data_IF_375522411982
#
_entry.id   IF_375522411982
#
_cell.length_a   1.000
_cell.length_b   1.000
_cell.length_c   1.000
_cell.angle_alpha   90.00
_cell.angle_beta   90.00
_cell.angle_gamma   90.00
#
_symmetry.space_group_name_H-M   'P 1'
#
loop_
_entity.id
_entity.type
_entity.pdbx_description
1 polymer ?
#
# COMPACT_ATOMS: atom_id res chain seq x y z
N UNK A 1 4.28 -31.80 -28.49
CA UNK A 1 4.02 -31.81 -27.14
C UNK A 1 2.62 -31.14 -27.45
N UNK A 2 1.38 -31.67 -26.72
CA UNK A 2 -0.07 -31.47 -26.60
C UNK A 2 -0.05 -29.90 -25.49
N UNK A 3 -0.47 -28.91 -25.95
CA UNK A 3 -0.63 -28.19 -25.01
C UNK A 3 -1.78 -28.57 -23.57
N UNK A 4 -2.39 -29.42 -23.62
CA UNK A 4 -3.15 -29.63 -22.44
C UNK A 4 -3.09 -30.64 -21.42
N UNK A 5 -1.45 -29.91 -21.35
CA UNK A 5 -1.16 -30.55 -19.49
C UNK A 5 -0.70 -28.97 -18.79
N UNK A 6 -1.48 -28.30 -18.78
CA UNK A 6 -1.32 -27.08 -18.18
C UNK A 6 -2.06 -27.35 -16.66
N UNK A 7 -1.57 -27.56 -15.85
CA UNK A 7 -1.87 -28.17 -14.19
C UNK A 7 -3.15 -26.91 -14.45
N UNK A 8 -4.51 -27.47 -13.91
CA UNK A 8 -5.54 -26.74 -13.57
C UNK A 8 -4.78 -25.62 -11.89
N UNK A 9 -4.69 -24.37 -12.59
CA UNK A 9 -4.72 -23.09 -11.49
C UNK A 9 -5.65 -23.92 -10.38
N UNK A 10 -4.83 -24.26 -9.52
CA UNK A 10 -5.20 -25.23 -7.58
C UNK A 10 -6.67 -23.19 -7.61
N UNK A 11 -8.05 -23.64 -7.71
CA UNK A 11 -8.56 -22.47 -7.70
C UNK A 11 -8.75 -22.06 -6.03
N UNK A 12 -8.47 -20.66 -5.91
CA UNK A 12 -8.19 -20.33 -3.94
C UNK A 12 -9.39 -20.61 -3.33
N UNK A 13 -9.28 -20.79 -2.28
CA UNK A 13 -10.29 -21.59 -1.14
C UNK A 13 -11.14 -20.01 -1.30
N UNK A 14 -12.75 -20.03 -1.80
CA UNK A 14 -13.41 -18.70 -1.59
C UNK A 14 -13.36 -18.05 -0.54
N UNK A 15 -12.93 -18.51 0.38
CA UNK A 15 -13.09 -17.98 1.59
C UNK A 15 -11.88 -17.36 2.32
N UNK A 16 -10.67 -17.81 1.73
CA UNK A 16 -9.53 -16.82 1.89
C UNK A 16 -9.72 -16.01 0.94
N UNK A 17 -10.45 -15.66 -0.05
CA UNK A 17 -10.44 -14.63 -1.23
C UNK A 17 -11.34 -13.89 -0.33
N UNK A 18 -12.21 -14.28 0.13
CA UNK A 18 -12.77 -12.95 0.91
C UNK A 18 -12.70 -12.37 2.14
N UNK A 19 -12.00 -13.40 2.75
CA UNK A 19 -11.22 -12.46 4.25
C UNK A 19 -9.94 -11.61 3.58
N UNK A 20 -9.43 -11.73 2.25
CA UNK A 20 -8.29 -11.44 2.04
C UNK A 20 -8.76 -9.86 1.52
N UNK A 21 -9.98 -10.03 1.03
CA UNK A 21 -10.57 -8.47 0.08
C UNK A 21 -11.39 -7.85 1.27
N UNK A 22 -11.71 -8.24 2.10
CA UNK A 22 -12.37 -7.37 3.44
C UNK A 22 -11.06 -6.71 3.92
N UNK A 23 -9.87 -7.43 4.10
CA UNK A 23 -8.82 -7.21 4.44
C UNK A 23 -8.23 -5.80 3.83
N UNK A 24 -8.27 -5.87 2.90
CA UNK A 24 -7.89 -4.95 1.74
C UNK A 24 -9.00 -3.28 1.60
N UNK A 25 -10.20 -3.62 1.58
CA UNK A 25 -11.30 -2.87 1.65
C UNK A 25 -11.11 -1.92 3.46
N UNK A 26 -10.71 -2.85 4.31
CA UNK A 26 -10.40 -2.52 5.83
C UNK A 26 -9.22 -1.27 5.73
N UNK A 27 -7.88 -1.92 5.44
CA UNK A 27 -6.73 -1.28 4.70
C UNK A 27 -6.56 -0.07 4.15
N UNK A 28 -7.91 0.41 3.11
CA UNK A 28 -8.48 1.22 2.17
C UNK A 28 -9.20 2.17 3.05
N UNK A 29 -9.96 2.23 3.91
CA UNK A 29 -10.79 2.95 4.42
C UNK A 29 -9.59 3.49 6.08
N UNK A 30 -9.08 2.66 6.12
CA UNK A 30 -7.92 2.85 7.53
C UNK A 30 -7.10 4.07 6.41
N UNK A 31 -6.54 4.41 5.88
CA UNK A 31 -5.29 4.95 4.75
C UNK A 31 -6.13 6.01 4.51
N UNK A 32 -7.94 6.20 3.82
CA UNK A 32 -8.56 7.29 3.91
C UNK A 32 -8.77 8.03 4.92
N UNK A 33 -8.34 7.76 6.40
CA UNK A 33 -8.84 8.58 7.41
C UNK A 33 -7.72 9.40 7.82
N UNK A 34 -6.69 8.62 7.74
CA UNK A 34 -5.24 9.53 7.61
C UNK A 34 -4.78 10.93 7.02
N UNK A 35 -5.77 11.11 5.68
CA UNK A 35 -5.86 11.78 5.05
C UNK A 35 -6.71 13.09 5.21
N UNK A 36 -5.80 14.58 4.77
CA UNK A 36 -6.68 15.51 5.20
C UNK A 36 -8.27 15.82 3.81
N UNK A 37 -7.47 14.88 2.56
CA UNK A 37 -8.40 14.81 1.40
C UNK A 37 -8.26 13.50 0.33
N UNK A 38 -9.25 12.87 -0.40
CA UNK A 38 -8.36 11.64 -1.24
C UNK A 38 -7.48 12.25 -1.51
N UNK A 39 -6.17 12.05 -2.00
CA UNK A 39 -4.95 12.04 -3.22
C UNK A 39 -4.34 12.59 -2.11
N UNK A 40 -4.70 12.94 -1.05
CA UNK A 40 -3.33 13.77 0.11
C UNK A 40 -2.23 12.89 0.52
N UNK A 41 -1.31 13.12 0.77
CA UNK A 41 -0.19 12.42 1.36
C UNK A 41 -1.24 12.43 2.93
N UNK A 42 -0.49 11.06 3.80
CA UNK A 42 -1.11 10.61 5.13
C UNK A 42 -0.21 11.70 5.85
N UNK A 43 -1.61 12.44 6.80
CA UNK A 43 -0.93 13.04 7.68
C UNK A 43 -0.18 12.15 8.79
N UNK A 44 0.86 13.14 9.76
CA UNK A 44 1.71 12.61 10.54
C UNK A 44 0.56 12.36 11.79
N UNK A 45 0.95 11.24 12.23
CA UNK A 45 -0.26 11.07 13.69
C UNK A 45 0.63 11.21 14.66
N UNK A 46 2.10 11.57 14.65
CA UNK A 46 2.88 11.95 16.30
C UNK A 46 3.35 13.15 16.02
N UNK A 47 3.43 13.87 17.01
CA UNK A 47 4.82 15.00 17.30
C UNK A 47 5.86 14.69 16.34
N UNK A 48 6.45 15.70 15.80
CA UNK A 48 7.63 15.69 15.34
C UNK A 48 8.97 16.67 15.89
N UNK A 49 9.36 16.23 16.20
CA UNK A 49 10.71 17.06 17.20
C UNK A 49 11.80 17.39 16.71
N UNK A 50 12.51 16.51 15.42
CA UNK A 50 13.29 17.25 14.46
C UNK A 50 13.02 16.60 13.12
N UNK A 51 13.09 17.59 12.05
CA UNK A 51 12.87 17.36 10.95
C UNK A 51 13.49 17.18 9.86
N UNK A 52 14.49 16.42 10.56
CA UNK A 52 15.64 16.00 9.34
C UNK A 52 15.12 14.40 8.61
N UNK A 53 16.16 14.57 7.84
CA UNK A 53 15.26 12.82 7.24
C UNK A 53 15.95 12.16 7.88
N UNK A 54 17.02 12.24 8.17
CA UNK A 54 17.60 11.18 9.62
C UNK A 54 16.48 10.94 10.39
N UNK A 55 16.02 11.04 11.19
CA UNK A 55 15.19 11.15 12.26
C UNK A 55 13.78 10.79 11.84
N UNK A 56 13.20 10.91 10.70
CA UNK A 56 12.28 10.58 9.98
C UNK A 56 12.28 8.71 9.54
N UNK A 57 13.97 8.58 9.03
CA UNK A 57 14.35 7.34 8.26
C UNK A 57 14.58 6.17 9.94
N UNK A 58 14.93 6.79 10.72
CA UNK A 58 14.93 5.67 12.04
C UNK A 58 14.00 5.06 12.02
N UNK A 59 12.98 5.34 12.13
CA UNK A 59 11.43 4.86 11.81
C UNK A 59 11.16 3.82 10.60
N UNK A 60 10.95 5.23 9.74
CA UNK A 60 10.18 4.54 8.42
C UNK A 60 10.86 4.30 7.05
N UNK A 61 12.35 3.86 7.52
CA UNK A 61 12.74 3.08 6.42
C UNK A 61 12.78 1.88 6.30
N UNK A 62 12.47 0.96 7.29
CA UNK A 62 12.54 -0.20 7.47
C UNK A 62 10.81 -0.84 8.07
N UNK A 63 10.41 0.13 8.29
CA UNK A 63 8.89 -0.32 9.03
C UNK A 63 9.33 -0.26 10.45
N UNK A 64 9.74 0.06 11.43
CA UNK A 64 9.42 -0.27 12.66
C UNK A 64 8.34 -0.55 13.84
N UNK A 65 8.28 -1.43 14.13
CA UNK A 65 7.47 -2.05 15.06
C UNK A 65 7.90 -1.29 17.02
N UNK A 66 7.02 -0.36 17.64
CA UNK A 66 7.24 -0.16 18.82
C UNK A 66 5.86 -0.40 19.58
N UNK A 67 5.95 -1.11 20.29
CA UNK A 67 4.46 -1.65 21.12
C UNK A 67 3.95 -2.83 20.15
N UNK A 68 2.63 -2.22 20.14
CA UNK A 68 1.53 -2.03 18.94
C UNK A 68 1.32 -1.13 17.95
N UNK A 69 1.97 -0.46 17.92
CA UNK A 69 2.47 0.73 16.57
C UNK A 69 3.70 0.67 15.75
N UNK A 70 2.96 0.59 14.40
CA UNK A 70 4.00 0.23 13.39
C UNK A 70 4.40 1.47 12.26
N UNK A 71 5.36 2.10 12.32
CA UNK A 71 5.94 2.77 11.80
C UNK A 71 5.83 2.03 10.03
N UNK A 72 4.53 3.15 8.88
CA UNK A 72 4.79 2.59 7.85
C UNK A 72 6.02 2.98 7.27
N UNK A 73 6.58 1.72 6.56
CA UNK A 73 7.69 2.08 5.38
C UNK A 73 7.44 3.14 4.72
N UNK A 74 8.73 3.53 4.25
CA UNK A 74 8.33 4.55 2.98
C UNK A 74 8.36 4.03 1.43
N UNK A 75 7.11 4.41 0.88
CA UNK A 75 6.85 4.53 -0.45
C UNK A 75 8.02 4.57 -1.40
N UNK A 76 8.40 5.77 -1.28
CA UNK A 76 8.64 6.86 -2.42
C UNK A 76 10.20 7.50 -1.91
N UNK A 77 11.09 6.82 -2.03
CA UNK A 77 12.34 6.65 -1.31
C UNK A 77 13.29 7.96 -1.57
N UNK A 78 12.96 8.51 -3.11
CA UNK A 78 13.72 9.30 -3.88
C UNK A 78 13.45 10.94 -2.92
N UNK A 79 12.46 10.60 -2.12
CA UNK A 79 12.04 12.42 -1.72
C UNK A 79 12.64 12.54 -0.52
N UNK A 80 13.35 13.05 -0.02
CA UNK A 80 13.88 13.57 0.81
C UNK A 80 13.77 14.98 1.86
N UNK A 81 12.80 15.67 1.30
CA UNK A 81 11.96 16.67 2.41
C UNK A 81 10.46 16.33 2.85
N UNK A 82 10.44 15.41 3.72
CA UNK A 82 9.27 14.62 4.00
C UNK A 82 8.13 15.95 4.18
N UNK A 83 8.30 16.77 5.63
CA UNK A 83 7.64 17.67 6.09
C UNK A 83 7.08 18.45 4.77
N UNK A 84 7.56 18.71 3.94
CA UNK A 84 7.22 19.62 2.56
C UNK A 84 5.40 18.95 2.00
N UNK A 85 5.26 17.56 2.17
CA UNK A 85 4.18 16.95 1.87
C UNK A 85 3.19 16.29 2.96
N UNK A 86 4.26 16.06 4.00
CA UNK A 86 3.56 15.42 5.22
C UNK A 86 3.46 16.00 6.22
N UNK A 87 2.36 16.67 6.75
CA UNK A 87 2.01 17.57 7.60
C UNK A 87 1.19 16.86 9.02
N UNK A 88 1.70 17.41 10.21
CA UNK A 88 1.59 17.06 11.34
C UNK A 88 0.21 17.00 11.46
N UNK A 89 -0.58 16.18 12.56
CA UNK A 89 -1.86 15.97 12.20
C UNK A 89 -2.26 17.19 13.50
N UNK A 90 -2.28 18.30 13.19
CA UNK A 90 -3.17 19.44 14.26
C UNK A 90 -4.69 19.43 13.79
N UNK A 91 -5.32 20.13 14.33
CA UNK A 91 -7.13 20.76 14.84
C UNK A 91 -7.55 20.89 13.15
N UNK A 92 -6.43 21.43 12.00
CA UNK A 92 -6.91 21.77 10.74
C UNK A 92 -6.64 20.33 9.73
N UNK A 93 -5.89 19.29 10.33
CA UNK A 93 -5.96 18.17 9.68
C UNK A 93 -6.86 16.84 10.06
N UNK A 94 -7.51 17.58 10.84
CA UNK A 94 -8.97 16.94 11.77
C UNK A 94 -10.41 17.29 11.10
N UNK A 95 -10.23 18.44 9.97
CA UNK A 95 -11.20 18.83 9.92
C UNK A 95 -11.86 18.25 9.04
N UNK A 96 -13.40 17.62 9.17
CA UNK A 96 -14.07 16.43 8.28
C UNK A 96 -14.59 17.65 7.31
N UNK A 97 -13.96 18.38 6.88
CA UNK A 97 -14.13 19.68 6.15
C UNK A 97 -12.94 19.34 4.50
N UNK A 98 -12.55 19.10 5.06
CA UNK A 98 -11.52 18.78 3.90
C UNK A 98 -12.09 17.18 2.93
N UNK A 99 -12.72 16.82 3.55
CA UNK A 99 -13.53 14.98 2.92
C UNK A 99 -14.75 15.25 2.24
N UNK A 100 -15.29 15.96 2.65
CA UNK A 100 -16.51 16.41 1.74
C UNK A 100 -16.67 17.28 0.43
N UNK A 101 -16.49 16.27 -0.37
CA UNK A 101 -16.64 16.57 -2.05
C UNK A 101 -15.42 16.24 -2.86
N UNK A 102 -15.03 15.41 -2.23
CA UNK A 102 -13.60 14.86 -2.97
C UNK A 102 -14.31 13.85 -4.20
N UNK A 103 -14.35 14.18 -5.55
CA UNK A 103 -14.98 13.13 -6.21
C UNK A 103 -13.77 12.09 -6.87
N UNK A 104 -12.58 12.84 -6.96
CA UNK A 104 -11.42 11.67 -6.77
C UNK A 104 -11.80 10.16 -6.50
N UNK A 105 -12.36 9.62 -6.48
CA UNK A 105 -12.55 7.81 -6.74
C UNK A 105 -10.71 7.52 -6.93
N UNK A 106 -10.11 6.73 -6.09
CA UNK A 106 -8.74 6.25 -6.18
C UNK A 106 -9.29 5.15 -7.03
N UNK A 107 -7.89 4.54 -7.49
CA UNK A 107 -7.75 2.83 -8.24
C UNK A 107 -8.52 1.98 -7.18
N UNK A 108 -9.58 1.92 -7.46
CA UNK A 108 -10.28 0.57 -6.91
C UNK A 108 -9.17 -1.09 -7.03
N UNK A 109 -8.57 -1.25 -6.12
CA UNK A 109 -7.89 -2.33 -6.57
C UNK A 109 -8.66 -3.82 -8.10
N UNK A 110 -7.83 -4.12 -8.01
CA UNK A 110 -8.46 -5.00 -9.40
C UNK A 110 -9.10 -6.32 -8.11
N UNK A 111 -10.10 -6.72 -8.22
CA UNK A 111 -10.02 -7.78 -7.51
C UNK A 111 -9.45 -8.88 -8.17
N UNK A 112 -9.73 -10.23 -7.11
CA UNK A 112 -8.89 -11.25 -6.89
C UNK A 112 -8.65 -11.87 -8.67
N UNK A 113 -7.35 -12.16 -9.43
CA UNK A 113 -7.97 -12.69 -11.02
C UNK A 113 -7.61 -11.71 -11.85
N UNK A 114 -6.44 -10.38 -11.13
CA UNK A 114 -6.40 -9.26 -11.95
C UNK A 114 -6.07 -9.50 -13.62
N UNK A 115 -6.09 -8.32 -14.33
CA UNK A 115 -5.55 -8.58 -16.24
C UNK A 115 -4.49 -8.90 -15.71
N UNK A 116 -4.52 -10.06 -16.65
CA UNK A 116 -3.28 -10.96 -17.31
C UNK A 116 -2.86 -10.53 -18.50
N UNK A 117 -1.25 -10.67 -18.73
CA UNK A 117 -0.94 -10.78 -19.91
C UNK A 117 -1.44 -11.61 -20.93
N UNK A 118 -1.28 -12.99 -20.39
CA UNK A 118 -1.36 -14.08 -20.97
C UNK A 118 -1.78 -15.19 -19.98
N UNK A 119 -2.53 -16.56 -20.30
CA UNK A 119 -2.50 -17.07 -19.19
C UNK A 119 -1.25 -17.50 -18.70
N UNK A 120 -1.29 -18.05 -17.30
CA UNK A 120 -0.37 -18.34 -16.57
C UNK A 120 0.77 -17.65 -16.39
N UNK A 121 0.66 -15.85 -16.73
CA UNK A 121 1.29 -14.65 -16.39
C UNK A 121 1.31 -14.48 -14.99
N UNK A 122 1.48 -13.96 -14.52
CA UNK A 122 1.20 -13.08 -12.78
C UNK A 122 0.33 -12.41 -13.57
N UNK A 123 -0.50 -11.20 -12.35
CA UNK A 123 -1.31 -10.64 -12.57
C UNK A 123 -0.69 -9.18 -12.50
N UNK A 124 -1.51 -8.39 -13.30
CA UNK A 124 -0.74 -7.15 -13.63
C UNK A 124 -0.41 -5.96 -12.41
N UNK A 125 0.14 -5.24 -12.63
CA UNK A 125 -0.18 -4.07 -11.23
C UNK A 125 -1.57 -3.29 -12.22
N UNK A 126 -2.41 -3.09 -10.83
CA UNK A 126 -3.76 -2.52 -11.06
C UNK A 126 -3.39 -1.07 -10.79
N UNK A 127 -2.18 -0.51 -10.71
CA UNK A 127 -2.16 0.85 -10.14
C UNK A 127 -0.35 1.47 -10.85
N UNK A 128 -0.60 3.09 -10.84
CA UNK A 128 0.62 3.78 -10.93
C UNK A 128 2.10 3.31 -9.87
N UNK A 129 2.88 2.65 -10.79
CA UNK A 129 4.36 2.99 -9.70
C UNK A 129 4.94 3.88 -8.96
N UNK A 130 4.19 5.30 -9.78
CA UNK A 130 4.25 6.87 -8.92
C UNK A 130 4.27 6.74 -7.84
N UNK A 131 5.39 7.26 -7.02
CA UNK A 131 4.95 7.76 -5.63
C UNK A 131 5.26 6.03 -4.50
N UNK A 132 5.46 5.15 -5.65
CA UNK A 132 5.10 2.95 -4.85
C UNK A 132 6.40 2.85 -5.70
N UNK A 133 7.55 3.32 -5.48
CA UNK A 133 8.64 2.44 -6.27
C UNK A 133 9.09 1.48 -4.93
N UNK A 134 8.96 1.38 -3.88
CA UNK A 134 9.30 0.78 -2.80
C UNK A 134 7.99 -0.50 -2.81
N UNK A 135 7.78 -1.25 -3.78
CA UNK A 135 6.33 -2.59 -3.08
C UNK A 135 6.45 -2.95 -1.90
N UNK A 136 7.30 -2.88 -1.53
CA UNK A 136 7.10 -3.79 0.42
C UNK A 136 7.39 -2.94 1.34
N UNK A 137 6.51 -1.59 0.87
CA UNK A 137 6.08 -0.82 1.85
C UNK A 137 4.44 -1.21 2.01
N UNK A 138 4.34 -1.65 0.81
CA UNK A 138 2.63 -1.92 1.18
C UNK A 138 2.35 -3.53 1.10
N UNK A 139 3.31 -4.19 0.26
CA UNK A 139 3.30 -5.48 0.38
C UNK A 139 4.01 -6.81 0.91
N UNK A 140 4.76 -5.06 1.45
CA UNK A 140 5.41 -6.44 2.68
C UNK A 140 5.11 -6.98 3.81
N UNK A 141 6.43 -7.64 4.63
CA UNK A 141 5.73 -8.17 5.92
C UNK A 141 4.95 -7.18 7.21
N UNK A 142 5.21 -6.07 7.13
CA UNK A 142 5.01 -4.78 7.64
C UNK A 142 4.03 -3.79 7.17
N UNK A 143 3.84 -4.33 5.60
CA UNK A 143 2.72 -3.86 4.54
C UNK A 143 1.01 -4.06 5.10
N UNK A 144 0.40 -3.49 4.29
CA UNK A 144 -1.12 -3.24 4.52
C UNK A 144 -1.88 -4.72 4.63
N UNK A 145 -2.59 -5.38 5.28
CA UNK A 145 -3.34 -6.85 5.53
C UNK A 145 -4.42 -6.51 4.04
N UNK A 146 -4.24 -8.10 4.00
CA UNK A 146 -4.83 -8.08 2.60
C UNK A 146 -4.14 -8.04 1.05
N UNK A 147 -2.56 -7.23 1.37
CA UNK A 147 -1.88 -7.04 0.33
C UNK A 147 -0.80 -7.69 -0.51
N UNK A 148 -0.49 -8.37 0.72
CA UNK A 148 1.10 -9.49 0.83
C UNK A 148 0.83 -10.64 -0.12
N UNK A 149 1.93 -10.80 -1.05
CA UNK A 149 1.89 -12.04 -1.86
C UNK A 149 2.41 -12.51 -1.28
N UNK A 150 2.32 -14.24 -1.85
CA UNK A 150 2.78 -15.37 -1.27
C UNK A 150 4.10 -15.95 -1.71
N UNK A 151 5.10 -14.55 -2.50
CA UNK A 151 6.16 -14.87 -3.04
C UNK A 151 7.21 -14.02 -2.62
N UNK A 152 7.52 -13.23 -1.11
CA UNK A 152 8.31 -12.09 -0.50
C UNK A 152 9.45 -12.29 -0.83
N UNK A 153 10.05 -13.70 -0.79
CA UNK A 153 11.55 -13.73 -1.42
C UNK A 153 12.23 -13.29 -2.79
N UNK A 154 10.92 -12.81 -3.91
CA UNK A 154 11.11 -12.35 -4.90
C UNK A 154 11.48 -10.66 -4.85
N UNK A 155 12.28 -9.91 -4.77
CA UNK A 155 12.39 -8.91 -4.28
C UNK A 155 12.15 -7.67 -6.30
N UNK A 156 12.11 -8.42 -6.76
CA UNK A 156 12.39 -7.68 -8.48
C UNK A 156 11.07 -7.76 -8.99
N UNK A 157 9.53 -7.01 -8.12
CA UNK A 157 8.81 -6.68 -8.69
C UNK A 157 8.39 -6.71 -10.10
N UNK A 158 8.79 -5.93 -10.26
CA UNK A 158 8.43 -5.30 -11.93
C UNK A 158 8.73 -5.84 -13.21
N UNK A 159 9.78 -6.77 -12.67
CA UNK A 159 10.09 -7.99 -13.62
C UNK A 159 8.92 -9.04 -13.93
N UNK A 160 8.09 -8.96 -13.09
CA UNK A 160 7.09 -10.21 -13.84
C UNK A 160 5.87 -9.62 -13.94
N UNK A 161 5.50 -8.23 -12.74
CA UNK A 161 4.29 -7.40 -12.72
C UNK A 161 4.20 -6.30 -13.16
#
# INVERSE_FOLDING_TARGET
MSVKDVVPEARANPAVVADKFAARVRSIDGRAQLRAFEGAPPVVPHPISDLSLESCRECHASGLQAGDKTARMVSHTLLTNCTQCHVESGELARGKEFGQGSTFAGLRPAGYGGTRAWAGAPPLMPHTTFMRTNCISCHGEHGYDGWRPDHLSRSNCVQCH
#
